data_IF_584818467939
#
_entry.id   IF_584818467939
#
_cell.length_a   1.000
_cell.length_b   1.000
_cell.length_c   1.000
_cell.angle_alpha   90.00
_cell.angle_beta   90.00
_cell.angle_gamma   90.00
#
_symmetry.space_group_name_H-M   'P 1'
#
loop_
_entity.id
_entity.type
_entity.pdbx_description
1 polymer ?
#
# COMPACT_ATOMS: atom_id res chain seq x y z
N UNK A 1 -6.91 -18.08 18.59
CA UNK A 1 -6.46 -16.78 18.53
C UNK A 1 -7.18 -15.44 19.24
N UNK A 2 -6.72 -14.39 19.97
CA UNK A 2 -7.31 -13.59 20.13
C UNK A 2 -7.82 -12.74 19.38
N UNK A 3 -9.70 -12.28 19.31
CA UNK A 3 -10.02 -11.55 18.30
C UNK A 3 -9.06 -10.05 18.45
N UNK A 4 -9.41 -9.41 17.18
CA UNK A 4 -8.51 -7.94 16.42
C UNK A 4 -9.48 -6.91 17.34
N UNK A 5 -8.58 -5.47 17.30
CA UNK A 5 -9.09 -4.60 18.66
C UNK A 5 -10.70 -4.38 17.37
N UNK A 6 -11.47 -3.84 18.76
CA UNK A 6 -12.72 -2.92 17.69
C UNK A 6 -12.50 -1.50 16.75
N UNK A 7 -11.43 -1.11 17.36
CA UNK A 7 -10.77 0.03 16.30
C UNK A 7 -10.35 -0.42 15.09
N UNK A 8 -10.73 0.23 13.90
CA UNK A 8 -10.38 -0.20 12.91
C UNK A 8 -8.64 0.91 12.17
N UNK A 9 -7.91 0.23 12.15
CA UNK A 9 -6.66 0.76 11.48
C UNK A 9 -6.53 1.31 10.26
N UNK A 10 -4.86 1.77 9.82
CA UNK A 10 -5.06 1.97 8.39
C UNK A 10 -6.02 1.28 7.24
N UNK A 11 -5.12 0.28 7.67
CA UNK A 11 -5.45 -0.98 6.51
C UNK A 11 -7.05 -1.38 6.41
N UNK A 12 -8.07 -0.69 7.54
CA UNK A 12 -9.18 -1.19 8.07
C UNK A 12 -10.25 0.10 7.54
N UNK A 13 -9.61 1.14 6.52
CA UNK A 13 -10.45 2.14 6.12
C UNK A 13 -11.93 1.63 5.37
N UNK A 14 -13.10 1.94 4.68
CA UNK A 14 -13.82 1.46 4.33
C UNK A 14 -13.56 1.86 2.78
N UNK A 15 -13.94 0.72 2.13
CA UNK A 15 -14.08 0.43 0.12
C UNK A 15 -14.42 1.79 -0.11
N UNK A 16 -15.47 2.15 0.02
CA UNK A 16 -16.17 3.06 -0.23
C UNK A 16 -15.85 4.95 -0.33
N UNK A 17 -15.06 4.81 1.10
CA UNK A 17 -14.28 5.89 1.63
C UNK A 17 -13.13 6.21 0.65
N UNK A 18 -12.05 5.15 0.38
CA UNK A 18 -11.01 4.75 -0.23
C UNK A 18 -11.41 4.55 -1.00
N UNK A 19 -12.40 4.58 -2.31
CA UNK A 19 -12.93 4.55 -3.46
C UNK A 19 -12.91 5.85 -4.23
N UNK A 20 -14.04 6.51 -3.13
CA UNK A 20 -14.49 8.46 -3.31
C UNK A 20 -12.92 9.05 -3.23
N UNK A 21 -12.15 8.85 -2.13
CA UNK A 21 -10.90 9.34 -2.11
C UNK A 21 -10.15 9.40 -3.11
N UNK A 22 -9.80 8.24 -3.92
CA UNK A 22 -8.83 7.87 -4.95
C UNK A 22 -9.84 8.16 -6.43
N UNK A 23 -11.04 8.28 -6.63
CA UNK A 23 -11.45 8.76 -7.25
C UNK A 23 -11.11 10.64 -7.74
N UNK A 24 -11.33 11.39 -6.64
CA UNK A 24 -10.85 12.66 -6.70
C UNK A 24 -9.46 13.17 -6.54
N UNK A 25 -8.83 12.16 -6.25
CA UNK A 25 -6.99 12.30 -6.35
C UNK A 25 -6.48 12.04 -7.43
N UNK A 26 -7.22 10.68 -8.24
CA UNK A 26 -7.01 10.53 -9.80
C UNK A 26 -6.94 11.75 -10.97
N UNK A 27 -8.52 12.78 -10.40
CA UNK A 27 -9.10 13.60 -10.92
C UNK A 27 -8.11 14.71 -10.81
N UNK A 28 -7.19 15.08 -9.80
CA UNK A 28 -6.50 15.96 -9.41
C UNK A 28 -5.03 15.47 -9.89
N UNK A 29 -4.46 15.00 -9.98
CA UNK A 29 -3.29 13.97 -10.41
C UNK A 29 -3.15 14.51 -11.95
N UNK A 30 -3.97 14.22 -12.82
CA UNK A 30 -3.89 14.36 -13.58
C UNK A 30 -4.63 16.13 -14.28
N UNK A 31 -5.49 17.00 -13.52
CA UNK A 31 -5.41 18.03 -13.96
C UNK A 31 -4.51 19.11 -13.36
N UNK A 32 -3.68 18.70 -12.40
CA UNK A 32 -2.47 19.34 -11.91
C UNK A 32 -1.20 18.83 -12.85
N UNK A 33 -1.64 18.30 -14.02
CA UNK A 33 -0.07 17.35 -14.76
C UNK A 33 1.19 16.92 -13.76
N UNK A 34 0.32 16.02 -12.95
CA UNK A 34 1.33 15.44 -12.24
C UNK A 34 1.39 13.96 -12.64
N UNK A 35 0.43 13.35 -13.01
CA UNK A 35 0.97 12.21 -14.27
C UNK A 35 0.09 12.07 -15.33
N UNK A 36 0.20 11.48 -16.20
CA UNK A 36 -0.42 11.02 -17.40
C UNK A 36 -1.94 10.40 -17.09
N UNK A 37 -2.74 10.61 -17.76
CA UNK A 37 -3.91 10.51 -18.06
C UNK A 37 -4.45 9.20 -17.99
N UNK A 38 -3.52 8.00 -18.96
CA UNK A 38 -3.33 6.83 -19.34
C UNK A 38 -2.94 6.30 -17.91
N UNK A 39 -1.66 6.33 -17.51
CA UNK A 39 -1.03 6.11 -16.47
C UNK A 39 -2.16 5.71 -15.01
N UNK A 40 -3.03 6.82 -15.10
CA UNK A 40 -3.83 7.08 -13.54
C UNK A 40 -5.19 6.34 -14.02
N UNK A 41 -5.47 5.96 -14.91
CA UNK A 41 -6.75 5.35 -15.32
C UNK A 41 -6.69 3.88 -15.30
N UNK A 42 -5.54 3.29 -16.04
CA UNK A 42 -4.60 2.04 -15.50
C UNK A 42 -4.58 1.62 -14.24
N UNK A 43 -3.74 2.04 -13.14
CA UNK A 43 -3.49 2.05 -12.15
C UNK A 43 -4.62 2.14 -11.42
N UNK A 44 -5.73 3.06 -11.31
CA UNK A 44 -7.22 2.96 -10.69
C UNK A 44 -7.80 1.55 -10.81
N UNK A 45 -8.24 1.53 -12.22
CA UNK A 45 -8.59 -0.04 -12.33
C UNK A 45 -7.51 -1.12 -11.38
N UNK A 46 -6.61 -1.01 -11.74
CA UNK A 46 -6.16 -1.82 -10.74
C UNK A 46 -6.01 -1.86 -9.41
N UNK A 47 -6.53 -0.71 -8.88
CA UNK A 47 -6.81 -1.28 -7.38
C UNK A 47 -8.47 -1.06 -7.31
N UNK A 48 -9.11 -1.33 -8.41
CA UNK A 48 -10.47 -2.15 -7.43
C UNK A 48 -10.30 -2.95 -6.63
N UNK A 49 -9.46 -4.39 -6.98
CA UNK A 49 -9.36 -5.28 -6.23
C UNK A 49 -8.90 -5.31 -4.41
N UNK A 50 -8.50 -4.20 -4.08
CA UNK A 50 -8.60 -3.64 -2.92
C UNK A 50 -10.14 -3.41 -2.38
N UNK A 51 -10.93 -3.03 -3.04
CA UNK A 51 -12.12 -2.99 -2.48
C UNK A 51 -13.32 -4.45 -2.87
N UNK A 52 -12.61 -4.61 -1.83
CA UNK A 52 -13.28 -6.00 -1.15
C UNK A 52 -13.48 -5.98 0.19
N UNK A 53 -14.01 -7.88 0.18
CA UNK A 53 -14.49 -8.36 1.78
C UNK A 53 -13.30 -8.60 2.30
N UNK A 54 -12.40 -8.55 2.87
CA UNK A 54 -11.46 -9.22 3.87
C UNK A 54 -12.13 -9.46 5.04
N UNK A 55 -10.64 -10.61 5.78
CA UNK A 55 -10.27 -11.27 6.79
C UNK A 55 -10.19 -10.13 7.99
N UNK A 56 -10.78 -9.67 9.32
CA UNK A 56 -10.06 -9.20 10.11
C UNK A 56 -8.85 -9.77 10.53
N UNK A 57 -7.84 -8.98 10.56
CA UNK A 57 -6.63 -8.92 11.47
C UNK A 57 -6.34 -7.64 12.15
N UNK A 58 -5.61 -8.28 13.23
CA UNK A 58 -4.40 -6.71 13.60
C UNK A 58 -3.41 -6.61 12.45
N UNK A 59 -3.54 -5.34 12.18
CA UNK A 59 -2.16 -4.91 11.01
C UNK A 59 -1.46 -3.97 12.28
N UNK A 60 -0.49 -3.46 11.49
CA UNK A 60 0.09 -2.00 11.42
C UNK A 60 -0.23 -0.93 11.28
N UNK A 61 -0.64 -0.98 9.65
CA UNK A 61 -1.45 0.04 9.05
C UNK A 61 0.15 0.66 8.47
N UNK A 62 0.96 0.77 8.64
CA UNK A 62 2.14 1.97 8.10
C UNK A 62 3.90 0.81 7.88
N UNK A 63 3.70 -0.44 7.57
CA UNK A 63 4.56 -1.24 7.74
C UNK A 63 6.01 -1.27 6.54
N UNK A 64 6.40 0.10 6.73
CA UNK A 64 7.07 0.12 5.92
C UNK A 64 8.49 0.03 6.19
N UNK A 65 9.65 -0.86 5.34
CA UNK A 65 11.08 -0.77 5.84
C UNK A 65 11.83 -0.05 6.48
N UNK A 66 11.29 1.18 6.68
CA UNK A 66 12.17 1.95 7.52
C UNK A 66 11.30 1.60 9.16
N UNK A 67 10.76 1.09 9.10
CA UNK A 67 10.05 0.88 10.05
C UNK A 67 10.44 -0.49 11.23
N UNK A 68 11.31 -1.37 10.26
CA UNK A 68 12.13 -2.60 10.94
C UNK A 68 13.23 -2.65 11.27
N UNK A 69 14.00 -2.59 12.44
CA UNK A 69 14.80 -2.85 12.86
C UNK A 69 15.67 -4.03 12.73
N UNK A 70 17.37 -4.59 11.97
CA UNK A 70 17.70 -5.90 12.13
C UNK A 70 19.43 -5.49 12.56
N UNK A 71 19.61 -7.06 13.08
CA UNK A 71 20.91 -7.02 13.50
C UNK A 71 21.35 -8.54 12.74
N UNK A 72 22.25 -8.07 11.76
CA UNK A 72 22.25 -9.02 11.21
C UNK A 72 21.19 -9.74 9.83
N UNK A 73 20.33 -10.69 10.67
CA UNK A 73 19.69 -11.58 9.56
C UNK A 73 18.37 -11.77 10.64
N UNK A 74 18.41 -11.06 11.80
CA UNK A 74 18.03 -10.82 13.13
C UNK A 74 16.48 -9.79 13.05
N UNK A 75 15.54 -10.19 12.66
CA UNK A 75 14.48 -8.95 12.87
C UNK A 75 14.53 -8.52 14.95
N UNK A 76 15.16 -7.11 15.11
CA UNK A 76 15.19 -6.86 16.53
C UNK A 76 13.76 -6.07 17.02
N UNK A 77 13.33 -5.07 16.12
CA UNK A 77 12.23 -4.48 16.53
C UNK A 77 11.28 -4.26 14.96
N UNK A 78 10.07 -4.10 15.22
CA UNK A 78 9.13 -3.10 14.46
C UNK A 78 8.58 -2.12 15.38
N UNK A 79 8.90 -0.65 15.02
CA UNK A 79 7.79 0.35 15.45
C UNK A 79 7.28 1.14 14.65
N UNK A 80 6.50 2.59 15.14
CA UNK A 80 5.65 2.90 14.84
C UNK A 80 4.29 2.64 14.30
N UNK A 81 3.78 2.08 16.00
CA UNK A 81 2.30 1.13 15.33
C UNK A 81 0.44 2.13 15.69
N UNK A 82 1.43 3.80 14.99
CA UNK A 82 0.57 4.86 15.55
C UNK A 82 -0.75 4.54 14.98
N UNK A 83 -0.79 3.66 13.24
CA UNK A 83 -1.94 3.22 12.48
C UNK A 83 -2.41 2.34 12.79
N UNK A 84 -1.91 0.93 13.67
CA UNK A 84 -2.12 -0.13 13.91
C UNK A 84 -3.68 -0.37 14.38
N UNK A 85 -4.04 -1.34 14.20
CA UNK A 85 -5.69 -1.68 14.27
C UNK A 85 -6.00 -3.00 13.56
N UNK A 86 -7.71 -3.21 13.56
CA UNK A 86 -8.63 -4.25 12.47
C UNK A 86 -8.12 -3.61 10.85
N UNK A 87 -7.33 -4.88 10.26
CA UNK A 87 -7.46 -4.11 8.54
C UNK A 87 -7.57 -5.60 7.71
N UNK A 88 -6.73 -5.40 6.46
CA UNK A 88 -6.57 -5.95 5.60
C UNK A 88 -5.11 -6.49 5.93
N UNK A 89 -5.06 -7.48 6.34
CA UNK A 89 -3.26 -8.20 6.41
C UNK A 89 -2.60 -7.93 4.87
N UNK A 90 -3.49 -8.27 3.92
CA UNK A 90 -2.42 -8.00 2.63
C UNK A 90 -1.73 -6.71 2.51
N UNK A 91 -2.46 -5.02 3.05
CA UNK A 91 -2.18 -3.77 3.21
C UNK A 91 -0.90 -3.64 3.86
N UNK A 92 -0.03 -4.59 4.55
CA UNK A 92 0.47 -4.68 5.74
C UNK A 92 1.62 -5.20 4.87
N UNK A 93 1.64 -6.19 3.96
CA UNK A 93 2.52 -6.88 2.72
C UNK A 93 2.81 -5.99 1.97
N UNK A 94 1.87 -5.19 0.93
CA UNK A 94 1.65 -4.53 -0.16
C UNK A 94 2.71 -3.37 0.32
N UNK A 95 2.91 -2.58 2.06
CA UNK A 95 3.24 -1.46 2.23
C UNK A 95 4.65 -2.15 2.07
N UNK A 96 4.99 -3.39 2.93
CA UNK A 96 6.51 -3.52 3.12
C UNK A 96 6.98 -3.87 1.82
N UNK A 97 6.72 -4.36 0.62
CA UNK A 97 6.83 -4.70 -0.63
C UNK A 97 7.36 -3.72 -1.44
N UNK A 98 6.43 -2.24 -1.30
CA UNK A 98 6.14 -1.17 -1.98
C UNK A 98 7.95 -0.72 -2.88
N UNK A 99 7.51 -0.89 -3.92
CA UNK A 99 9.04 0.05 -4.66
C UNK A 99 10.05 -1.61 -4.82
N UNK A 100 9.48 -2.89 -4.02
CA UNK A 100 10.87 -4.33 -3.96
C UNK A 100 10.04 -5.37 -4.07
N UNK A 101 9.41 -5.28 -5.28
CA UNK A 101 7.94 -6.17 -5.86
C UNK A 101 9.20 -7.54 -6.25
N UNK A 102 10.57 -7.24 -6.14
CA UNK A 102 11.87 -8.40 -6.51
C UNK A 102 11.32 -9.31 -5.33
N UNK A 103 11.44 -8.47 -4.34
CA UNK A 103 11.26 -9.49 -2.96
C UNK A 103 10.03 -10.13 -2.51
N UNK A 104 9.28 -9.51 -2.97
CA UNK A 104 7.60 -10.06 -2.53
C UNK A 104 7.82 -11.41 -2.45
N UNK A 105 8.26 -12.58 -3.39
CA UNK A 105 8.23 -14.00 -3.12
C UNK A 105 8.95 -14.48 -1.91
N UNK A 106 10.13 -13.94 -1.94
CA UNK A 106 10.97 -14.21 -0.50
C UNK A 106 10.29 -13.62 0.29
N UNK A 107 9.13 -12.45 0.94
CA UNK A 107 7.93 -12.57 2.02
C UNK A 107 6.94 -13.80 1.86
N UNK A 108 6.72 -13.69 0.72
CA UNK A 108 5.28 -14.55 0.71
C UNK A 108 5.72 -15.86 1.18
N UNK A 109 7.28 -17.01 0.80
CA UNK A 109 7.68 -17.47 1.42
C UNK A 109 7.66 -17.67 2.60
N UNK A 110 8.00 -16.88 3.65
CA UNK A 110 7.84 -16.68 4.73
C UNK A 110 6.70 -16.33 5.85
N UNK A 111 5.83 -15.90 4.79
CA UNK A 111 4.35 -15.46 5.42
C UNK A 111 3.42 -16.65 4.97
N UNK A 112 3.12 -17.46 3.97
CA UNK A 112 2.63 -18.42 3.84
C UNK A 112 1.59 -18.50 2.44
N UNK A 113 0.96 -19.57 2.11
CA UNK A 113 -0.15 -19.58 0.83
C UNK A 113 -1.35 -19.08 0.94
N UNK A 114 -1.51 -18.87 -0.58
CA UNK A 114 -3.24 -18.32 -0.48
C UNK A 114 -3.43 -16.89 -0.52
N UNK A 115 -1.91 -16.30 -0.92
CA UNK A 115 -1.97 -14.79 -0.65
C UNK A 115 -2.24 -14.63 -2.04
N UNK A 116 -3.43 -13.69 -2.27
CA UNK A 116 -4.15 -13.03 -3.54
C UNK A 116 -3.25 -12.23 -3.74
N UNK A 117 -1.94 -12.26 -5.06
CA UNK A 117 -0.90 -11.02 -5.45
C UNK A 117 -2.09 -9.82 -6.28
N UNK A 118 -3.16 -10.06 -6.87
CA UNK A 118 -3.81 -9.03 -7.43
C UNK A 118 -4.52 -7.74 -6.52
N UNK A 119 -4.55 -8.65 -5.12
CA UNK A 119 -4.73 -7.75 -3.78
C UNK A 119 -3.84 -6.95 -3.60
N UNK A 120 -2.42 -7.33 -3.55
CA UNK A 120 -1.10 -6.69 -3.34
C UNK A 120 -0.76 -5.53 -4.25
N UNK A 121 -0.86 -6.09 -5.38
CA UNK A 121 -0.51 -5.10 -6.72
C UNK A 121 -1.77 -4.01 -6.73
N UNK A 122 -2.92 -4.21 -6.16
CA UNK A 122 -4.14 -3.23 -6.21
C UNK A 122 -3.84 -2.20 -5.35
N UNK A 123 -3.16 -2.50 -3.88
CA UNK A 123 -2.84 -2.02 -2.63
C UNK A 123 -1.51 -1.22 -3.55
N UNK A 124 -0.96 -1.51 -3.69
CA UNK A 124 0.21 -0.66 -4.37
C UNK A 124 -0.30 0.21 -5.25
N UNK A 125 -0.76 -0.04 -5.89
CA UNK A 125 -1.49 1.03 -7.47
C UNK A 125 -2.28 2.07 -6.46
N UNK A 126 -3.37 1.34 -5.27
CA UNK A 126 -3.89 2.65 -4.73
C UNK A 126 -3.29 3.58 -3.85
N UNK A 127 -2.35 2.80 -3.08
CA UNK A 127 -1.54 3.65 -1.91
C UNK A 127 -0.66 4.96 -2.83
N UNK A 128 -0.05 4.17 -3.79
CA UNK A 128 0.69 5.20 -4.60
C UNK A 128 0.30 6.36 -5.21
N UNK A 129 -1.25 6.21 -6.02
CA UNK A 129 -1.92 6.95 -6.40
C UNK A 129 -2.72 7.92 -5.33
N UNK A 130 -2.53 7.71 -4.05
CA UNK A 130 -2.95 8.74 -2.90
C UNK A 130 -1.83 9.41 -2.30
N UNK A 131 -0.93 8.81 -2.78
CA UNK A 131 0.37 9.55 -2.22
C UNK A 131 1.49 10.78 -2.86
N UNK A 132 1.59 10.45 -4.55
CA UNK A 132 2.34 10.74 -4.92
C UNK A 132 2.25 12.22 -5.13
N UNK A 133 0.88 13.05 -4.97
CA UNK A 133 0.70 14.82 -4.73
C UNK A 133 1.03 15.06 -3.75
N UNK A 134 0.54 14.43 -2.41
CA UNK A 134 1.04 15.12 -1.35
C UNK A 134 2.60 15.15 -0.97
N UNK A 135 3.38 14.32 -1.48
CA UNK A 135 5.14 13.82 -1.50
C UNK A 135 5.58 14.85 -2.40
N UNK A 136 5.16 15.42 -3.79
CA UNK A 136 5.62 16.49 -4.45
C UNK A 136 5.06 17.85 -3.40
N UNK A 137 3.60 18.14 -3.00
CA UNK A 137 3.36 19.18 -2.67
C UNK A 137 4.20 19.34 -1.42
N UNK A 138 5.19 18.18 -0.48
CA UNK A 138 6.03 18.38 0.60
C UNK A 138 7.03 18.69 0.28
N UNK A 139 7.91 18.46 -0.74
CA UNK A 139 8.68 18.52 -1.32
C UNK A 139 9.74 17.26 -1.12
N UNK A 140 9.26 16.20 -1.31
CA UNK A 140 9.31 14.80 -2.11
C UNK A 140 9.42 14.10 -3.02
N UNK A 141 10.59 13.39 -3.66
CA UNK A 141 10.47 13.45 -5.08
C UNK A 141 9.70 11.73 -5.53
N UNK A 142 8.64 11.75 -5.68
CA UNK A 142 8.22 10.68 -6.10
C UNK A 142 8.12 9.68 -7.47
N UNK A 143 9.72 10.19 -8.15
CA UNK A 143 9.87 9.32 -9.18
C UNK A 143 11.11 9.05 -9.06
N UNK A 144 11.42 9.12 -8.02
CA UNK A 144 12.87 8.47 -7.26
C UNK A 144 12.81 6.87 -7.84
N UNK A 145 13.83 6.25 -8.22
CA UNK A 145 13.77 5.09 -8.26
C UNK A 145 13.04 4.10 -7.21
N UNK A 146 11.96 3.34 -7.32
CA UNK A 146 11.61 2.39 -6.36
C UNK A 146 10.39 3.28 -5.78
N UNK A 147 10.37 4.65 -6.04
CA UNK A 147 9.07 5.25 -5.60
C UNK A 147 7.80 5.04 -5.97
N UNK A 148 6.65 5.54 -5.67
CA UNK A 148 5.73 5.37 -6.33
C UNK A 148 5.37 5.41 -7.59
N UNK A 149 5.85 6.45 -8.49
CA UNK A 149 5.87 6.72 -9.84
C UNK A 149 6.11 5.31 -10.51
N UNK A 150 7.97 4.88 -10.11
CA UNK A 150 8.00 3.74 -10.63
C UNK A 150 7.26 2.13 -10.13
N UNK A 151 6.82 2.19 -9.01
CA UNK A 151 5.90 1.23 -8.79
C UNK A 151 4.26 1.19 -9.57
N UNK A 152 3.74 2.55 -9.80
CA UNK A 152 3.00 3.13 -11.25
C UNK A 152 2.99 2.51 -12.14
N UNK A 153 4.37 2.17 -12.92
CA UNK A 153 4.60 1.95 -13.95
C UNK A 153 5.19 0.67 -14.47
N UNK A 154 5.82 0.42 -13.49
CA UNK A 154 6.15 -1.22 -13.19
C UNK A 154 4.73 -2.44 -13.60
N UNK A 155 3.69 -1.86 -13.41
CA UNK A 155 2.77 -2.59 -13.30
C UNK A 155 2.31 -2.77 -14.87
N UNK A 156 2.65 -2.24 -15.73
CA UNK A 156 2.15 -2.78 -17.04
C UNK A 156 1.43 -3.78 -17.57
#
# INVERSE_FOLDING_TARGET
DAPPPPRSGRAGRSADALAAELDAECALLVTNGLLPADLVTRNRRVAEAAFRPWTPAFTHGDLQIAHVFVDGDEVTGIIDWSEAGRGDALYDLATFTLGHEERLDDVLAGYGTGVDLDVIRAWWSLRSLLAVRWLVEHGFDPFAPGCEVDVLRSRT
#
